data_IF_445686174798
#
_entry.id   IF_445686174798
#
_cell.length_a   1.000
_cell.length_b   1.000
_cell.length_c   1.000
_cell.angle_alpha   90.00
_cell.angle_beta   90.00
_cell.angle_gamma   90.00
#
_symmetry.space_group_name_H-M   'P 1'
#
loop_
_entity.id
_entity.type
_entity.pdbx_description
1 polymer ?
#
# COMPACT_ATOMS: atom_id res chain seq x y z
N UNK A 1 3.01 -28.94 40.81
CA UNK A 1 2.30 -28.45 39.88
C UNK A 1 2.73 -26.99 39.44
N UNK A 2 2.70 -26.24 40.34
CA UNK A 2 2.68 -24.79 39.91
C UNK A 2 3.94 -24.49 39.48
N UNK A 3 5.30 -24.85 39.84
CA UNK A 3 6.59 -24.18 38.90
C UNK A 3 6.51 -24.78 37.33
N UNK A 4 6.02 -25.79 37.18
CA UNK A 4 5.82 -26.20 35.80
C UNK A 4 4.81 -25.26 34.56
N UNK A 5 3.91 -24.76 35.41
CA UNK A 5 3.11 -24.05 34.82
C UNK A 5 3.66 -22.18 34.75
N UNK A 6 4.27 -22.33 35.65
CA UNK A 6 5.04 -21.16 35.53
C UNK A 6 6.36 -20.94 34.49
N UNK A 7 6.66 -22.15 34.55
CA UNK A 7 7.99 -22.53 33.38
C UNK A 7 7.52 -22.54 31.52
N UNK A 8 6.11 -23.06 31.93
CA UNK A 8 5.59 -23.06 30.52
C UNK A 8 5.07 -21.55 30.10
N UNK A 9 4.83 -21.01 31.13
CA UNK A 9 4.23 -19.30 30.68
C UNK A 9 5.50 -18.57 30.36
N UNK A 10 6.35 -18.56 30.96
CA UNK A 10 7.50 -18.18 30.96
C UNK A 10 8.18 -18.37 29.47
N UNK A 11 8.73 -19.85 29.09
CA UNK A 11 8.75 -20.61 27.45
C UNK A 11 7.65 -19.94 26.75
N UNK A 12 6.72 -19.43 26.95
CA UNK A 12 6.00 -19.00 25.72
C UNK A 12 5.99 -17.82 25.73
N UNK A 13 5.94 -16.71 27.06
CA UNK A 13 6.11 -15.69 26.96
C UNK A 13 7.46 -14.72 25.87
N UNK A 14 8.58 -16.16 26.02
CA UNK A 14 9.99 -15.97 25.61
C UNK A 14 9.58 -16.05 23.98
N UNK A 15 9.27 -17.49 23.61
CA UNK A 15 9.06 -17.23 22.32
C UNK A 15 8.14 -15.97 21.46
N UNK A 16 7.33 -15.70 22.32
CA UNK A 16 5.92 -14.42 21.77
C UNK A 16 6.87 -13.55 21.48
N UNK A 17 8.01 -13.04 22.17
CA UNK A 17 8.74 -12.07 22.28
C UNK A 17 9.83 -11.97 20.85
N UNK A 18 10.38 -12.96 20.80
CA UNK A 18 11.12 -13.21 19.51
C UNK A 18 10.22 -13.29 18.61
N UNK A 19 9.29 -14.02 18.01
CA UNK A 19 8.25 -13.91 17.20
C UNK A 19 8.15 -12.71 16.30
N UNK A 20 8.00 -11.33 17.58
CA UNK A 20 7.39 -9.97 17.23
C UNK A 20 8.42 -9.18 16.88
N UNK A 21 9.69 -9.67 16.82
CA UNK A 21 10.42 -8.52 16.07
C UNK A 21 10.99 -9.16 14.63
N UNK A 22 10.47 -10.27 13.74
CA UNK A 22 10.38 -10.22 12.53
C UNK A 22 9.17 -9.80 11.58
N UNK A 23 8.15 -9.25 12.34
CA UNK A 23 6.84 -7.94 11.62
C UNK A 23 7.83 -6.80 11.88
N UNK A 24 9.24 -6.72 11.17
CA UNK A 24 9.64 -5.74 10.43
C UNK A 24 9.20 -5.24 9.15
N UNK A 25 7.86 -4.14 9.18
CA UNK A 25 7.37 -3.53 8.04
C UNK A 25 8.36 -2.78 7.62
N UNK A 26 9.36 -3.45 6.82
CA UNK A 26 9.84 -2.54 5.79
C UNK A 26 9.41 -1.24 5.53
N UNK A 27 9.29 -0.18 6.06
CA UNK A 27 9.33 1.27 5.57
C UNK A 27 10.16 0.97 4.23
N UNK A 28 9.14 1.14 3.36
CA UNK A 28 9.72 1.52 2.29
C UNK A 28 9.18 2.44 1.34
N UNK A 29 10.22 3.51 1.49
CA UNK A 29 10.70 4.49 0.95
C UNK A 29 9.96 4.46 -0.19
N UNK A 30 8.57 5.03 -0.51
CA UNK A 30 7.90 5.17 -1.93
C UNK A 30 7.99 6.50 -2.30
N UNK A 31 9.03 6.81 -2.92
CA UNK A 31 8.88 8.02 -3.78
C UNK A 31 8.16 7.86 -5.30
N UNK A 32 7.58 8.97 -5.80
CA UNK A 32 7.02 9.46 -7.07
C UNK A 32 7.90 10.65 -7.41
N UNK A 33 9.00 10.25 -8.36
CA UNK A 33 10.03 11.34 -8.61
C UNK A 33 9.26 12.54 -9.67
N UNK A 34 8.53 11.78 -10.30
CA UNK A 34 7.67 12.86 -11.34
C UNK A 34 5.59 12.22 -11.46
N UNK A 35 5.07 13.49 -11.70
CA UNK A 35 3.62 13.04 -11.53
C UNK A 35 3.28 14.19 -12.56
N UNK A 36 2.59 13.73 -13.69
CA UNK A 36 2.15 14.91 -15.00
C UNK A 36 1.09 14.31 -15.04
N UNK A 37 -0.20 15.54 -15.43
CA UNK A 37 -1.31 15.30 -15.86
C UNK A 37 -1.77 16.76 -17.15
N UNK A 38 -2.15 16.20 -18.13
CA UNK A 38 -2.52 16.84 -19.39
C UNK A 38 -3.72 16.53 -19.62
N UNK A 39 -4.35 17.44 -19.23
CA UNK A 39 -6.40 17.80 -19.20
C UNK A 39 -6.42 18.56 -20.39
N UNK A 40 -7.15 18.41 -21.10
CA UNK A 40 -8.33 19.49 -22.12
C UNK A 40 -9.76 18.77 -22.01
N UNK A 41 -10.08 20.36 -22.06
CA UNK A 41 -11.65 20.38 -22.38
C UNK A 41 -12.01 20.66 -24.20
N UNK A 42 -12.48 19.49 -24.06
CA UNK A 42 -13.37 19.71 -25.55
C UNK A 42 -14.53 20.67 -25.73
N UNK A 43 -15.12 21.02 -27.28
CA UNK A 43 -15.93 21.92 -27.35
C UNK A 43 -17.48 21.53 -27.26
N UNK A 44 -17.53 20.32 -27.26
CA UNK A 44 -18.94 19.74 -26.74
C UNK A 44 -18.46 19.34 -25.26
N UNK A 45 -18.10 19.66 -24.72
CA UNK A 45 -18.00 19.51 -22.92
C UNK A 45 -16.93 18.72 -22.11
N UNK A 46 -16.54 17.61 -22.87
CA UNK A 46 -15.99 16.29 -22.79
C UNK A 46 -14.54 16.41 -22.49
N UNK A 47 -13.78 15.90 -21.80
CA UNK A 47 -12.63 16.02 -20.90
C UNK A 47 -11.54 14.67 -21.98
N UNK A 48 -10.81 15.28 -22.05
CA UNK A 48 -9.09 14.15 -22.31
C UNK A 48 -8.41 14.29 -21.46
N UNK A 49 -7.82 13.30 -20.68
CA UNK A 49 -7.43 13.30 -19.30
C UNK A 49 -6.17 12.50 -19.52
N UNK A 50 -4.59 12.67 -19.65
CA UNK A 50 -3.52 11.92 -19.81
C UNK A 50 -2.87 11.86 -18.49
N UNK A 51 -2.58 10.85 -17.90
CA UNK A 51 -1.72 10.65 -16.52
C UNK A 51 -0.50 10.02 -16.78
N UNK A 52 0.61 10.81 -16.12
CA UNK A 52 1.85 10.01 -16.46
C UNK A 52 2.29 10.04 -14.97
N UNK A 53 2.86 8.93 -14.48
CA UNK A 53 3.33 8.80 -13.18
C UNK A 53 4.51 7.83 -13.61
N UNK A 54 5.83 8.03 -12.54
CA UNK A 54 6.60 7.48 -12.79
C UNK A 54 7.07 6.85 -11.56
N UNK A 55 7.96 5.52 -10.99
CA UNK A 55 7.93 5.30 -9.41
C UNK A 55 9.72 4.43 -9.99
N UNK A 56 10.06 5.06 -8.49
CA UNK A 56 11.25 4.25 -8.53
C UNK A 56 11.28 2.85 -7.22
N UNK A 57 11.70 1.94 -7.83
CA UNK A 57 11.75 0.95 -6.84
C UNK A 57 10.83 -0.29 -7.61
N UNK A 58 10.79 -1.45 -6.69
CA UNK A 58 10.42 -2.66 -7.29
C UNK A 58 9.17 -2.74 -6.29
N UNK A 59 8.01 -2.76 -7.31
CA UNK A 59 6.53 -2.17 -6.94
C UNK A 59 5.57 -3.63 -6.56
N UNK A 60 4.85 -3.23 -5.64
CA UNK A 60 3.69 -4.32 -4.78
C UNK A 60 2.47 -3.70 -4.86
N UNK A 61 1.78 -3.05 -6.06
CA UNK A 61 0.39 -2.93 -6.22
C UNK A 61 0.03 -1.63 -5.97
N UNK A 62 -0.48 -1.18 -7.53
CA UNK A 62 -1.44 -0.29 -7.61
C UNK A 62 -2.67 -0.51 -8.03
N UNK A 63 -3.78 -0.15 -7.55
CA UNK A 63 -5.11 -0.52 -7.88
C UNK A 63 -5.59 0.36 -7.72
N UNK A 64 -5.79 1.38 -9.34
CA UNK A 64 -6.49 2.32 -9.66
C UNK A 64 -7.52 1.79 -10.37
N UNK A 65 -9.00 1.85 -9.75
CA UNK A 65 -10.39 1.99 -10.07
C UNK A 65 -10.72 3.15 -11.25
N UNK A 66 -10.42 2.53 -12.81
CA UNK A 66 -11.22 3.86 -13.55
C UNK A 66 -12.58 3.62 -13.46
N UNK A 67 -13.70 4.39 -12.85
CA UNK A 67 -14.54 4.11 -13.34
C UNK A 67 -15.15 4.91 -14.22
N UNK A 68 -15.01 4.94 -15.26
CA UNK A 68 -15.66 5.74 -16.61
C UNK A 68 -17.68 5.29 -16.59
N UNK A 69 -18.56 5.87 -16.34
CA UNK A 69 -19.72 5.78 -16.54
C UNK A 69 -20.84 6.50 -15.78
N UNK A 70 -21.25 7.70 -16.24
CA UNK A 70 -22.01 7.98 -17.67
C UNK A 70 -21.77 9.04 -17.33
N UNK A 71 -21.56 10.12 -18.74
CA UNK A 71 -21.89 11.45 -19.39
C UNK A 71 -23.08 10.68 -20.76
N UNK A 72 -24.22 10.13 -19.84
CA UNK A 72 -24.76 10.07 -21.12
C UNK A 72 -26.21 10.90 -20.95
N UNK A 73 -26.43 11.32 -22.14
CA UNK A 73 -27.91 12.20 -22.21
C UNK A 73 -29.06 11.83 -21.76
#
# INVERSE_FOLDING_TARGET
MKIKRVLLILCFLTIFSFASASAQVSDVDFSIPSYQIDAFIQEDGSVDIVERITYDGSFNGQYREIVYGGGGV
#
